data_IF_572351325006
#
_entry.id   IF_572351325006
#
_cell.length_a   1.000
_cell.length_b   1.000
_cell.length_c   1.000
_cell.angle_alpha   90.00
_cell.angle_beta   90.00
_cell.angle_gamma   90.00
#
_symmetry.space_group_name_H-M   'P 1'
#
loop_
_entity.id
_entity.type
_entity.pdbx_description
1 polymer ?
#
# COMPACT_ATOMS: atom_id res chain seq x y z
N UNK A 1 0.86 17.35 -4.30
CA UNK A 1 1.17 17.44 -3.42
C UNK A 1 2.81 16.94 -2.47
N UNK A 2 3.63 17.66 -2.29
CA UNK A 2 4.90 17.57 -1.84
C UNK A 2 5.13 16.86 -0.62
N UNK A 3 5.82 15.95 0.28
CA UNK A 3 6.29 15.10 0.71
C UNK A 3 6.87 15.62 1.78
N UNK A 4 7.38 16.42 2.85
CA UNK A 4 8.72 16.80 3.35
C UNK A 4 9.04 15.51 4.45
N UNK A 5 10.38 15.36 5.25
CA UNK A 5 10.68 15.11 6.35
C UNK A 5 11.75 15.99 7.08
N UNK A 6 11.02 16.68 8.50
CA UNK A 6 12.15 17.52 8.82
C UNK A 6 11.96 18.86 8.03
N UNK A 7 11.13 19.29 7.37
CA UNK A 7 11.24 20.03 6.48
C UNK A 7 12.27 19.65 5.19
N UNK A 8 12.83 18.97 4.94
CA UNK A 8 13.73 18.73 3.99
C UNK A 8 13.09 17.85 2.79
N UNK A 9 12.30 18.39 1.57
CA UNK A 9 11.82 17.72 0.46
C UNK A 9 12.12 16.31 -0.09
N UNK A 10 11.24 15.29 0.30
CA UNK A 10 11.16 14.04 -0.21
C UNK A 10 10.62 13.53 -1.32
N UNK A 11 9.64 13.56 -1.55
CA UNK A 11 8.84 13.82 -3.03
C UNK A 11 7.74 14.58 -3.70
N UNK A 12 7.58 14.39 -4.08
CA UNK A 12 5.94 15.17 -5.19
C UNK A 12 5.02 14.19 -5.64
N UNK A 13 3.60 13.91 -5.41
CA UNK A 13 2.69 13.22 -5.83
C UNK A 13 1.82 13.77 -6.61
N UNK A 14 0.76 13.53 -7.65
CA UNK A 14 -0.47 14.27 -7.83
C UNK A 14 -1.35 12.94 -7.00
N UNK A 15 -2.27 13.77 -6.31
CA UNK A 15 -3.53 13.22 -5.33
C UNK A 15 -5.01 13.29 -5.36
N UNK A 16 -5.75 12.98 -5.06
CA UNK A 16 -7.06 13.03 -4.85
C UNK A 16 -7.03 14.24 -3.23
N UNK A 17 -7.36 14.98 -2.89
CA UNK A 17 -6.90 15.94 -1.97
C UNK A 17 -7.83 14.87 -1.09
N UNK A 18 -7.55 14.97 0.18
CA UNK A 18 -8.18 13.89 1.63
C UNK A 18 -6.93 12.71 2.00
N UNK A 19 -7.01 12.99 3.29
CA UNK A 19 -6.50 12.00 3.73
C UNK A 19 -4.90 12.27 3.67
N UNK A 20 -4.67 13.22 3.22
CA UNK A 20 -3.01 13.64 2.91
C UNK A 20 -2.20 13.35 4.00
N UNK A 21 -2.10 13.12 5.48
CA UNK A 21 -1.38 12.97 6.58
C UNK A 21 -1.36 11.38 6.52
N UNK A 22 -2.22 10.80 5.86
CA UNK A 22 -2.73 9.09 5.96
C UNK A 22 -1.25 9.20 4.94
N UNK A 23 -1.61 9.69 3.38
CA UNK A 23 -0.81 9.41 2.47
C UNK A 23 1.01 9.73 2.50
N UNK A 24 1.38 10.88 3.54
CA UNK A 24 2.18 10.96 3.78
C UNK A 24 3.41 10.27 4.84
N UNK A 25 2.40 9.23 5.97
CA UNK A 25 3.08 8.19 6.83
C UNK A 25 2.67 7.04 6.10
N UNK A 26 1.67 6.82 5.09
CA UNK A 26 2.32 5.08 4.76
C UNK A 26 3.02 5.51 4.16
N UNK A 27 3.87 6.17 2.97
CA UNK A 27 4.47 6.19 1.51
C UNK A 27 6.12 6.25 2.97
N UNK A 28 5.90 6.70 4.03
CA UNK A 28 7.59 6.45 4.80
C UNK A 28 6.95 5.14 4.89
N UNK A 29 5.83 4.38 5.77
CA UNK A 29 5.92 2.91 5.98
C UNK A 29 6.83 2.17 4.55
N UNK A 30 6.03 2.36 3.35
CA UNK A 30 6.27 1.93 2.51
C UNK A 30 7.55 2.02 1.56
N UNK A 31 8.31 2.74 2.23
CA UNK A 31 9.81 3.33 1.91
C UNK A 31 10.88 2.61 3.28
N UNK A 32 10.16 1.81 4.32
CA UNK A 32 10.65 1.68 5.59
C UNK A 32 11.36 2.39 6.71
N UNK A 33 10.61 4.11 6.36
CA UNK A 33 11.23 4.90 7.25
C UNK A 33 10.53 4.56 8.31
N UNK A 34 8.74 4.63 8.78
CA UNK A 34 8.12 4.45 10.15
C UNK A 34 7.65 2.50 9.93
N UNK A 35 7.54 2.76 11.11
CA UNK A 35 6.99 1.19 11.25
C UNK A 35 6.16 1.38 12.79
N UNK A 36 6.00 2.26 13.53
CA UNK A 36 5.30 2.69 14.44
C UNK A 36 5.15 4.12 14.41
N UNK A 37 3.60 4.46 15.08
CA UNK A 37 3.24 5.61 14.67
C UNK A 37 4.09 6.90 15.93
N UNK A 38 4.78 5.98 16.77
CA UNK A 38 5.12 6.55 17.76
C UNK A 38 6.23 7.17 17.54
N UNK A 39 6.94 7.01 15.83
CA UNK A 39 8.28 7.21 15.46
C UNK A 39 7.59 8.84 15.30
N UNK A 40 6.35 9.40 14.99
CA UNK A 40 5.98 10.42 14.36
C UNK A 40 6.00 11.48 15.31
N UNK A 41 6.87 12.34 15.61
CA UNK A 41 6.70 14.00 16.55
C UNK A 41 5.39 14.78 16.09
N UNK A 42 5.11 14.89 14.94
CA UNK A 42 3.86 15.65 13.97
C UNK A 42 4.25 15.35 13.11
N UNK A 43 2.29 15.85 12.13
CA UNK A 43 2.30 15.76 10.84
C UNK A 43 2.06 17.53 10.88
N UNK A 44 2.01 18.16 9.98
CA UNK A 44 1.40 19.53 9.22
C UNK A 44 1.42 19.87 7.90
N UNK A 45 0.34 20.34 8.04
CA UNK A 45 0.63 20.85 6.73
C UNK A 45 1.83 22.18 6.78
N UNK A 46 2.76 22.82 5.47
CA UNK A 46 3.39 24.21 5.64
C UNK A 46 2.46 24.80 5.26
N UNK A 47 2.49 26.03 5.37
CA UNK A 47 2.27 27.30 4.78
C UNK A 47 2.56 27.70 3.50
N UNK A 48 1.79 27.24 2.30
CA UNK A 48 2.30 27.34 0.98
C UNK A 48 2.24 28.58 1.00
N UNK A 49 2.93 29.83 0.64
CA UNK A 49 2.45 31.27 0.77
C UNK A 49 2.15 31.40 -1.12
N UNK A 50 0.83 31.27 -1.19
CA UNK A 50 0.58 32.21 -2.52
C UNK A 50 0.87 33.85 -2.38
N UNK A 51 0.69 34.69 -3.41
CA UNK A 51 1.05 35.91 -3.41
C UNK A 51 -0.10 36.76 -2.76
N UNK A 52 -1.38 36.09 -2.38
CA UNK A 52 -2.45 36.44 -1.23
C UNK A 52 -2.71 35.61 -0.08
N UNK A 53 -1.30 35.02 0.49
CA UNK A 53 -1.46 34.31 1.81
C UNK A 53 -2.39 33.34 2.05
N UNK A 54 -2.70 32.71 1.18
CA UNK A 54 -3.92 31.63 1.11
C UNK A 54 -2.91 30.25 1.16
N UNK A 55 -3.45 29.51 1.78
CA UNK A 55 -2.70 27.82 2.27
C UNK A 55 -3.24 26.92 1.35
N UNK A 56 -2.32 26.76 0.19
CA UNK A 56 -2.62 26.13 -0.77
C UNK A 56 -2.84 24.26 -0.67
N UNK A 57 -2.48 24.11 0.58
CA UNK A 57 -2.82 22.92 1.69
C UNK A 57 -1.74 21.64 0.50
N UNK A 58 -0.93 21.90 0.00
CA UNK A 58 0.35 20.87 -1.05
C UNK A 58 1.24 20.40 -0.38
N UNK A 59 1.37 21.26 0.25
CA UNK A 59 2.90 20.33 1.57
C UNK A 59 2.72 19.97 2.33
N UNK A 60 3.17 18.48 2.84
CA UNK A 60 2.66 17.95 4.18
C UNK A 60 4.09 17.63 4.95
N UNK A 61 4.29 18.31 6.02
CA UNK A 61 5.81 17.73 6.91
C UNK A 61 5.80 16.78 7.84
N UNK A 62 6.37 16.19 7.90
CA UNK A 62 6.44 14.82 8.91
C UNK A 62 7.86 14.89 9.70
N UNK A 63 7.55 15.61 10.85
CA UNK A 63 8.21 15.64 11.79
C UNK A 63 8.23 14.18 12.72
N UNK A 64 10.07 13.59 12.44
CA UNK A 64 10.04 12.39 13.15
C UNK A 64 10.30 12.43 14.44
N UNK A 65 10.05 11.55 15.48
CA UNK A 65 10.26 11.18 16.67
C UNK A 65 11.88 11.31 17.02
N UNK A 66 12.53 11.94 18.07
CA UNK A 66 13.81 11.87 18.58
C UNK A 66 14.13 10.23 18.62
N UNK A 67 15.56 9.62 17.32
CA UNK A 67 16.05 8.28 17.68
C UNK A 67 15.54 7.40 16.40
N UNK A 68 14.93 8.03 15.69
CA UNK A 68 14.24 7.62 14.45
C UNK A 68 15.25 8.21 12.99
N UNK A 69 15.49 6.86 12.45
CA UNK A 69 16.48 7.51 11.39
C UNK A 69 15.29 8.39 10.17
N UNK A 70 16.66 9.24 9.23
CA UNK A 70 16.37 9.92 8.40
C UNK A 70 16.09 9.41 7.63
N UNK A 71 15.18 9.62 6.40
CA UNK A 71 15.47 8.80 4.74
C UNK A 71 16.51 8.88 4.48
N UNK A 72 16.89 7.77 3.43
CA UNK A 72 18.75 7.72 3.15
C UNK A 72 18.42 8.85 2.02
N UNK A 73 19.47 9.30 1.50
CA UNK A 73 19.78 10.48 0.20
C UNK A 73 19.36 9.73 -0.43
N UNK A 74 19.27 8.20 -0.67
CA UNK A 74 18.83 7.12 -1.87
C UNK A 74 17.53 7.44 -2.36
N UNK A 75 17.10 7.77 -1.20
CA UNK A 75 15.08 7.80 -1.76
C UNK A 75 14.71 8.69 -2.22
N UNK A 76 15.67 9.86 -2.29
CA UNK A 76 15.37 11.10 -2.58
C UNK A 76 15.68 10.96 -4.27
N UNK A 77 16.72 10.79 -4.41
CA UNK A 77 17.37 9.89 -5.70
C UNK A 77 16.49 8.67 -6.92
N UNK A 78 15.94 8.09 -5.75
CA UNK A 78 15.72 6.82 -6.67
C UNK A 78 14.08 7.40 -6.95
N UNK A 79 13.01 8.55 -6.52
CA UNK A 79 11.70 8.64 -6.71
C UNK A 79 11.73 9.20 -8.51
N UNK A 80 13.18 9.98 -8.37
CA UNK A 80 13.07 10.40 -9.87
C UNK A 80 13.56 9.56 -11.21
N UNK A 81 13.55 8.20 -10.83
CA UNK A 81 14.59 7.32 -11.85
C UNK A 81 13.49 6.20 -11.77
N UNK A 82 12.40 5.62 -10.90
CA UNK A 82 11.73 4.51 -10.66
C UNK A 82 10.47 4.30 -11.34
N UNK A 83 10.43 5.93 -12.39
CA UNK A 83 8.82 5.83 -12.95
C UNK A 83 9.33 5.91 -14.65
N UNK A 84 10.69 5.34 -14.88
CA UNK A 84 10.96 4.92 -16.07
C UNK A 84 11.63 4.02 -16.77
N UNK A 85 12.56 3.77 -15.56
CA UNK A 85 14.28 2.37 -16.06
C UNK A 85 13.63 1.51 -15.39
N UNK A 86 13.74 0.07 -15.37
CA UNK A 86 13.87 -1.08 -14.74
C UNK A 86 15.12 -1.86 -14.32
N UNK A 87 15.61 -0.72 -13.62
CA UNK A 87 16.74 -1.61 -12.44
C UNK A 87 16.44 -2.47 -12.64
N UNK A 88 18.02 -3.40 -12.86
CA UNK A 88 17.71 -4.87 -12.65
C UNK A 88 16.90 -5.38 -11.56
N UNK A 89 15.89 -6.06 -11.82
CA UNK A 89 14.86 -6.56 -10.91
C UNK A 89 15.06 -7.17 -9.47
N UNK A 90 16.29 -7.98 -9.45
CA UNK A 90 17.43 -8.42 -8.42
C UNK A 90 17.34 -7.29 -7.73
N UNK A 91 18.38 -6.13 -7.97
CA UNK A 91 18.73 -5.08 -6.87
C UNK A 91 17.66 -4.35 -6.06
N UNK A 92 16.22 -4.57 -6.97
CA UNK A 92 15.00 -4.13 -6.39
C UNK A 92 14.14 -5.11 -5.00
N UNK A 93 14.57 -6.59 -6.07
CA UNK A 93 14.02 -6.94 -4.84
C UNK A 93 15.16 -7.35 -3.12
N UNK A 94 16.41 -7.77 -3.55
CA UNK A 94 17.03 -7.70 -2.18
C UNK A 94 17.05 -6.36 -1.39
N UNK A 95 16.87 -5.35 -2.08
CA UNK A 95 16.53 -3.81 -1.30
C UNK A 95 14.73 -3.95 -0.79
N UNK A 96 14.09 -4.74 -0.90
CA UNK A 96 13.13 -5.05 -0.21
C UNK A 96 13.02 -5.77 0.74
N UNK A 97 13.79 -6.97 0.47
CA UNK A 97 14.11 -7.89 1.36
C UNK A 97 15.13 -7.67 2.67
N UNK A 98 16.13 -6.71 2.42
CA UNK A 98 16.72 -6.35 3.19
C UNK A 98 15.99 -5.15 4.31
N UNK A 99 15.21 -4.59 4.29
CA UNK A 99 14.40 -3.21 4.25
C UNK A 99 13.32 -3.98 5.27
N UNK A 100 12.22 -4.94 4.79
CA UNK A 100 11.72 -5.46 5.28
C UNK A 100 11.38 -5.60 6.84
N UNK A 101 10.83 -5.45 7.96
CA UNK A 101 10.73 -5.47 8.96
C UNK A 101 10.09 -6.61 10.04
N UNK A 102 8.79 -7.46 8.37
CA UNK A 102 7.64 -8.21 9.24
C UNK A 102 7.78 -9.21 8.26
N UNK A 103 8.09 -10.87 9.04
CA UNK A 103 8.58 -11.75 8.26
C UNK A 103 6.97 -12.19 7.42
N UNK A 104 6.34 -12.06 6.47
CA UNK A 104 5.00 -12.41 6.38
C UNK A 104 4.87 -14.17 6.76
N UNK A 105 5.57 -15.14 6.71
CA UNK A 105 5.72 -16.38 6.88
C UNK A 105 5.52 -16.95 7.98
N UNK A 106 5.69 -15.57 9.10
CA UNK A 106 4.41 -16.06 10.09
C UNK A 106 3.46 -16.12 10.25
N UNK A 107 2.63 -15.56 9.17
CA UNK A 107 1.33 -15.56 9.55
C UNK A 107 0.77 -16.73 8.50
N UNK A 108 -0.17 -16.97 9.35
CA UNK A 108 -0.70 -18.52 9.44
C UNK A 108 -2.66 -17.99 8.90
N UNK A 109 -2.55 -17.12 8.03
CA UNK A 109 -3.65 -16.64 7.24
C UNK A 109 -4.63 -17.59 6.40
N UNK A 110 -5.53 -18.09 6.17
CA UNK A 110 -6.53 -19.05 5.36
C UNK A 110 -7.52 -18.19 5.26
N UNK A 111 -7.69 -18.51 3.66
CA UNK A 111 -9.02 -17.39 3.29
C UNK A 111 -9.79 -18.17 2.28
N UNK A 112 -11.08 -18.02 2.67
CA UNK A 112 -12.01 -19.67 1.68
C UNK A 112 -11.92 -18.68 0.87
N UNK A 113 -12.11 -18.85 -0.42
CA UNK A 113 -11.99 -18.68 -1.65
C UNK A 113 -13.29 -17.70 -1.89
N UNK A 114 -14.54 -18.15 -1.70
CA UNK A 114 -16.15 -17.50 -1.42
C UNK A 114 -15.73 -16.16 -0.94
N UNK A 115 -14.61 -15.57 -0.32
CA UNK A 115 -14.63 -14.37 0.95
C UNK A 115 -14.06 -13.75 -0.09
N UNK A 116 -12.77 -14.23 -1.15
CA UNK A 116 -12.15 -13.63 -2.02
C UNK A 116 -12.74 -13.15 -3.17
N UNK A 117 -13.93 -14.09 -3.51
CA UNK A 117 -14.82 -13.58 -4.55
C UNK A 117 -15.42 -12.29 -4.46
N UNK A 118 -16.11 -12.49 -3.06
CA UNK A 118 -16.81 -11.04 -2.96
C UNK A 118 -15.97 -9.71 -2.86
N UNK A 119 -14.85 -10.10 -2.82
CA UNK A 119 -14.08 -8.72 -2.08
C UNK A 119 -14.12 -7.77 -3.41
N UNK A 120 -14.16 -7.70 -4.62
CA UNK A 120 -13.92 -6.41 -5.84
C UNK A 120 -15.17 -5.85 -5.41
N UNK A 121 -17.06 -6.68 -5.04
CA UNK A 121 -17.73 -6.05 -5.12
C UNK A 121 -18.26 -5.31 -3.74
N UNK A 122 -17.63 -5.92 -3.05
CA UNK A 122 -17.49 -4.74 -1.89
C UNK A 122 -16.48 -3.94 -1.69
N UNK A 123 -15.78 -4.15 -2.04
CA UNK A 123 -14.47 -2.90 -2.60
C UNK A 123 -15.45 -1.83 -3.32
N UNK A 124 -16.50 -2.42 -4.13
CA UNK A 124 -16.70 -1.34 -5.11
C UNK A 124 -17.80 -0.39 -4.54
N UNK A 125 -18.80 -1.03 -3.82
CA UNK A 125 -19.52 -0.50 -3.27
C UNK A 125 -19.87 0.35 -1.85
N UNK A 126 -18.15 0.28 -1.51
CA UNK A 126 -18.06 1.30 -0.29
C UNK A 126 -17.08 2.40 -1.05
N UNK A 127 -17.36 2.29 -2.24
CA UNK A 127 -16.41 3.90 -3.63
C UNK A 127 -17.16 4.59 -3.36
N UNK A 128 -17.54 5.78 -2.75
CA UNK A 128 -18.64 6.59 -2.36
C UNK A 128 -17.98 7.82 -3.68
N UNK A 129 -16.89 8.14 -3.79
CA UNK A 129 -15.79 8.94 -4.33
C UNK A 129 -15.76 8.97 -5.78
N UNK A 130 -15.41 7.47 -6.31
CA UNK A 130 -15.65 6.61 -7.81
C UNK A 130 -16.91 7.10 -8.21
N UNK A 131 -18.25 7.14 -7.37
CA UNK A 131 -19.77 6.84 -8.07
C UNK A 131 -19.70 8.33 -8.41
N UNK A 132 -19.24 9.42 -7.81
CA UNK A 132 -19.07 10.67 -8.34
C UNK A 132 -18.52 11.21 -8.95
N UNK A 133 -17.11 10.20 -9.30
CA UNK A 133 -16.48 10.85 -10.54
C UNK A 133 -15.73 9.90 -11.85
N UNK A 134 -16.09 8.43 -11.52
CA UNK A 134 -15.50 7.46 -12.22
C UNK A 134 -14.36 7.17 -12.65
N UNK A 135 -13.24 8.36 -12.09
CA UNK A 135 -11.81 7.78 -12.57
C UNK A 135 -10.60 7.28 -11.25
N UNK A 136 -11.49 6.87 -10.02
CA UNK A 136 -10.47 6.88 -9.12
C UNK A 136 -10.29 5.58 -8.84
N UNK A 137 -8.81 4.87 -8.33
CA UNK A 137 -8.41 4.03 -7.62
C UNK A 137 -8.57 3.52 -6.24
N UNK A 138 -8.86 2.88 -5.53
CA UNK A 138 -9.39 2.08 -4.73
C UNK A 138 -8.41 1.23 -4.23
N UNK A 139 -8.12 1.57 -2.80
CA UNK A 139 -7.63 0.02 -1.81
C UNK A 139 -8.40 -0.02 -0.82
N UNK A 140 -8.66 -1.66 -0.80
CA UNK A 140 -9.29 -1.61 0.95
C UNK A 140 -8.51 -2.89 1.47
N UNK A 141 -8.90 -2.84 2.68
CA UNK A 141 -8.21 -3.88 3.88
C UNK A 141 -9.16 -4.61 4.38
N UNK A 142 -9.29 -5.75 4.20
CA UNK A 142 -10.33 -6.68 4.36
C UNK A 142 -10.09 -7.16 5.81
N UNK A 143 -10.53 -8.03 6.67
CA UNK A 143 -10.48 -9.55 7.40
C UNK A 143 -10.31 -10.45 6.33
N UNK A 144 -9.68 -11.68 7.01
CA UNK A 144 -9.87 -12.57 6.42
C UNK A 144 -11.30 -13.40 5.83
N UNK A 145 -12.58 -12.84 6.80
CA UNK A 145 -13.72 -13.42 6.80
C UNK A 145 -14.31 -12.02 5.95
N UNK A 146 -13.86 -11.24 5.22
CA UNK A 146 -14.24 -10.41 4.09
C UNK A 146 -14.70 -9.21 4.79
N UNK A 147 -14.75 -8.33 6.05
CA UNK A 147 -14.92 -7.35 6.60
C UNK A 147 -14.31 -6.19 6.70
N UNK A 148 -14.83 -5.49 6.21
CA UNK A 148 -14.00 -4.41 5.08
C UNK A 148 -13.66 -3.35 6.55
N UNK A 149 -12.14 -3.49 7.24
CA UNK A 149 -11.74 -2.35 7.84
C UNK A 149 -11.33 -0.85 8.04
N UNK A 150 -10.84 -0.66 6.50
CA UNK A 150 -10.80 0.70 5.62
C UNK A 150 -10.61 0.51 4.22
N UNK A 151 -11.17 1.51 3.86
CA UNK A 151 -11.17 2.14 2.36
C UNK A 151 -10.66 3.29 1.74
N UNK A 152 -9.64 3.19 0.71
CA UNK A 152 -8.93 4.84 0.69
C UNK A 152 -9.27 4.39 -1.25
N UNK A 153 -9.47 5.85 -1.68
CA UNK A 153 -9.86 6.02 -3.13
C UNK A 153 -8.26 7.17 -3.25
N UNK A 154 -7.89 7.37 -4.90
CA UNK A 154 -6.96 8.31 -4.66
C UNK A 154 -7.12 7.95 -6.34
N UNK A 155 -6.68 8.84 -7.23
CA UNK A 155 -6.18 8.98 -8.91
C UNK A 155 -5.11 8.04 -8.63
N UNK A 156 -4.30 8.05 -8.31
CA UNK A 156 -3.18 7.15 -8.47
C UNK A 156 -3.30 5.95 -7.25
N UNK A 157 -3.41 4.22 -7.99
CA UNK A 157 -3.58 3.03 -7.28
C UNK A 157 -2.43 3.20 -5.65
N UNK A 158 -0.92 3.72 -6.02
CA UNK A 158 0.06 3.38 -5.15
C UNK A 158 -0.31 4.59 -3.92
N UNK A 159 -1.02 6.04 -4.00
CA UNK A 159 -1.62 6.74 -3.17
C UNK A 159 -2.48 6.32 -2.46
N UNK A 160 -3.51 5.40 -3.01
CA UNK A 160 -4.56 4.64 -2.03
C UNK A 160 -3.62 3.73 -1.62
N UNK A 161 -3.18 3.05 -1.98
CA UNK A 161 -2.62 1.54 -0.67
C UNK A 161 -1.49 2.73 0.38
N UNK A 162 -0.95 3.79 -0.06
CA UNK A 162 -0.37 4.76 0.85
C UNK A 162 -1.18 5.17 1.91
N UNK A 163 -2.26 5.83 1.37
CA UNK A 163 -3.30 6.34 2.40
C UNK A 163 -3.70 5.10 3.12
N UNK A 164 -4.38 3.91 2.54
CA UNK A 164 -4.81 2.98 3.84
C UNK A 164 -3.77 2.30 4.55
N UNK A 165 -2.61 2.10 3.93
CA UNK A 165 -1.48 2.05 4.99
C UNK A 165 -0.99 3.00 6.35
N UNK A 166 -1.36 4.28 5.95
CA UNK A 166 -0.79 5.47 6.59
C UNK A 166 -2.19 5.47 7.89
N UNK A 167 -3.07 4.89 7.21
CA UNK A 167 -4.53 5.16 8.49
C UNK A 167 -4.07 4.00 9.06
N UNK A 168 -3.78 2.95 8.95
CA UNK A 168 -3.11 2.36 9.78
C UNK A 168 -2.20 2.27 10.54
N UNK A 169 -1.14 3.15 10.26
CA UNK A 169 -0.21 3.17 10.91
C UNK A 169 -0.46 3.96 12.05
N UNK A 170 -0.77 4.96 11.93
CA UNK A 170 -1.68 6.11 12.79
C UNK A 170 -2.63 5.44 13.83
N UNK A 171 -3.15 4.38 13.34
CA UNK A 171 -4.38 3.45 14.67
C UNK A 171 -3.50 2.62 15.16
N UNK A 172 -1.90 2.42 15.46
CA UNK A 172 -1.32 1.37 15.66
C UNK A 172 -1.99 0.18 15.22
N UNK A 173 -2.30 -0.52 13.99
CA UNK A 173 -2.57 -1.70 13.67
C UNK A 173 -1.66 -2.28 12.82
N UNK A 174 -0.38 -1.83 12.92
CA UNK A 174 0.90 -2.34 12.08
C UNK A 174 1.47 -3.69 13.19
N UNK A 175 1.96 -4.74 12.53
CA UNK A 175 1.90 -5.77 10.92
C UNK A 175 0.29 -5.42 10.99
N UNK A 176 -0.16 -5.55 9.88
CA UNK A 176 -1.50 -5.89 9.32
C UNK A 176 -1.56 -7.14 8.90
N UNK A 177 -1.36 -8.55 9.85
CA UNK A 177 -1.31 -9.59 10.10
C UNK A 177 -3.58 -10.26 10.11
N UNK A 178 -3.46 -11.10 9.47
CA UNK A 178 -4.82 -11.37 9.20
C UNK A 178 -5.77 -10.85 8.23
N UNK A 179 -4.87 -10.24 7.66
CA UNK A 179 -5.59 -9.02 6.45
C UNK A 179 -5.55 -9.46 4.84
N UNK A 180 -6.39 -9.24 4.35
CA UNK A 180 -6.46 -8.98 2.74
C UNK A 180 -6.30 -7.60 2.51
N UNK A 181 -5.76 -6.99 1.71
CA UNK A 181 -5.72 -5.98 0.66
C UNK A 181 -6.03 -6.03 -0.71
N UNK A 182 -7.44 -5.68 -1.11
CA UNK A 182 -8.02 -5.80 -2.40
C UNK A 182 -7.64 -4.52 -3.03
N UNK A 183 -7.37 -4.06 -4.17
CA UNK A 183 -7.11 -3.29 -5.06
C UNK A 183 -7.78 -3.20 -6.36
N UNK A 184 -8.69 -2.04 -6.85
CA UNK A 184 -9.21 -2.02 -7.70
C UNK A 184 -8.73 -1.74 -8.91
N UNK A 185 -6.82 -2.04 -9.49
CA UNK A 185 -6.22 -1.47 -10.18
C UNK A 185 -5.26 -2.73 -10.70
N UNK A 186 -4.29 -2.88 -11.51
CA UNK A 186 -2.90 -3.69 -12.18
C UNK A 186 -2.23 -3.72 -10.32
N UNK A 187 -1.63 -5.22 -9.86
CA UNK A 187 -0.50 -5.79 -8.70
C UNK A 187 0.87 -5.14 -9.43
N UNK A 188 1.24 -3.89 -9.67
CA UNK A 188 3.05 -3.92 -9.71
C UNK A 188 3.50 -4.22 -8.59
N UNK A 189 5.16 -4.24 -8.72
CA UNK A 189 5.68 -4.51 -8.04
C UNK A 189 6.04 -3.84 -6.85
N UNK A 190 5.66 -2.40 -6.84
CA UNK A 190 5.68 -1.31 -6.11
C UNK A 190 4.12 -1.97 -4.86
N UNK A 191 3.44 -2.36 -5.23
CA UNK A 191 2.05 -2.19 -4.64
C UNK A 191 2.44 -3.86 -3.85
N UNK A 192 2.64 -4.79 -4.08
CA UNK A 192 3.29 -5.60 -3.40
C UNK A 192 4.45 -5.12 -2.58
N UNK A 193 5.52 -4.47 -2.61
CA UNK A 193 6.43 -4.07 -2.04
C UNK A 193 5.54 -3.28 -0.26
N UNK A 194 4.36 -2.43 -1.17
CA UNK A 194 3.91 -1.96 0.54
C UNK A 194 2.86 -2.81 1.29
N UNK A 195 2.84 -3.64 0.31
CA UNK A 195 2.32 -4.72 0.87
C UNK A 195 2.96 -5.78 2.30
N UNK A 196 4.07 -5.75 1.45
CA UNK A 196 5.01 -6.64 2.45
C UNK A 196 5.59 -5.28 3.32
N UNK A 197 5.77 -4.01 3.39
CA UNK A 197 6.37 -3.36 4.01
C UNK A 197 5.41 -2.74 5.27
N UNK A 198 3.75 -3.75 4.98
CA UNK A 198 2.86 -2.90 5.76
C UNK A 198 2.37 -4.30 7.06
N UNK A 199 3.35 -5.62 6.73
CA UNK A 199 2.82 -6.92 7.63
C UNK A 199 1.58 -7.73 6.95
N UNK A 200 1.01 -7.40 5.67
CA UNK A 200 -0.38 -7.77 4.62
C UNK A 200 0.19 -8.55 4.27
N UNK A 201 -0.16 -10.07 4.48
CA UNK A 201 0.21 -11.45 4.15
C UNK A 201 -0.68 -11.46 2.56
N UNK A 202 -1.62 -11.19 2.19
CA UNK A 202 -2.72 -11.08 0.95
C UNK A 202 -2.71 -10.02 0.49
N UNK A 203 -2.36 -10.01 -1.44
CA UNK A 203 -2.59 -8.95 -1.68
C UNK A 203 -3.63 -9.27 -3.20
N UNK A 204 -4.94 -9.04 -3.64
CA UNK A 204 -5.92 -9.32 -4.39
C UNK A 204 -5.84 -8.17 -5.28
N UNK A 205 -5.97 -8.34 -6.34
CA UNK A 205 -6.15 -7.48 -7.58
C UNK A 205 -7.47 -7.87 -8.58
N UNK A 206 -8.09 -6.57 -9.38
CA UNK A 206 -9.04 -6.83 -10.05
C UNK A 206 -8.10 -7.26 -11.62
N UNK A 207 -7.15 -6.61 -11.79
CA UNK A 207 -6.52 -6.74 -12.75
C UNK A 207 -4.87 -7.74 -12.66
N UNK A 208 -4.35 -7.81 -13.86
CA UNK A 208 -3.03 -8.75 -13.75
C UNK A 208 -1.83 -8.25 -13.13
N UNK A 209 -1.16 -8.93 -12.29
CA UNK A 209 0.08 -8.51 -11.75
C UNK A 209 1.36 -8.27 -12.80
N UNK A 210 2.63 -7.90 -12.47
CA UNK A 210 3.77 -7.73 -13.13
C UNK A 210 4.58 -9.19 -13.09
N UNK A 211 5.22 -9.51 -13.95
CA UNK A 211 6.06 -10.15 -13.77
C UNK A 211 7.19 -10.44 -12.23
N UNK A 212 7.87 -9.07 -12.15
CA UNK A 212 8.19 -8.53 -11.03
C UNK A 212 7.60 -8.81 -9.73
N UNK A 213 6.55 -8.12 -9.50
CA UNK A 213 5.35 -8.35 -8.69
C UNK A 213 4.86 -10.10 -8.58
N UNK A 214 5.14 -10.78 -9.25
CA UNK A 214 4.97 -12.04 -8.63
C UNK A 214 6.20 -12.99 -8.24
N UNK A 215 7.54 -12.33 -8.19
CA UNK A 215 8.83 -12.71 -8.06
C UNK A 215 8.83 -12.09 -6.80
N UNK A 216 8.49 -10.85 -6.79
CA UNK A 216 8.75 -10.43 -5.13
C UNK A 216 7.79 -11.20 -4.08
N UNK A 217 6.79 -11.15 -4.60
CA UNK A 217 5.23 -11.94 -3.73
C UNK A 217 5.86 -13.35 -3.54
N UNK A 218 6.54 -14.39 -3.97
CA UNK A 218 7.40 -15.51 -4.09
C UNK A 218 8.07 -15.26 -3.23
N UNK A 219 9.38 -14.28 -3.18
CA UNK A 219 10.30 -14.46 -2.24
C UNK A 219 9.43 -13.65 -1.10
N UNK A 220 8.85 -12.84 -0.72
CA UNK A 220 8.59 -12.50 0.30
C UNK A 220 7.36 -13.17 1.35
N UNK A 221 6.77 -13.71 0.79
CA UNK A 221 5.96 -14.92 1.16
C UNK A 221 4.46 -14.74 1.18
N UNK A 222 4.75 -13.23 0.43
CA UNK A 222 3.12 -12.89 -0.31
C UNK A 222 1.97 -13.96 -0.78
N UNK A 223 0.92 -13.98 -0.36
CA UNK A 223 -0.33 -14.82 -1.43
C UNK A 223 -0.69 -13.18 -2.24
N UNK A 224 -0.14 -13.99 -4.02
CA UNK A 224 -0.49 -12.77 -4.61
C UNK A 224 -1.54 -13.57 -5.92
N UNK A 225 -3.00 -12.34 -6.03
CA UNK A 225 -3.86 -12.87 -6.57
C UNK A 225 -4.02 -11.82 -7.43
N UNK A 226 -4.96 -12.35 -9.28
CA UNK A 226 -4.69 -11.56 -10.02
C UNK A 226 -5.63 -11.90 -11.04
N UNK A 227 -6.58 -11.25 -11.62
CA UNK A 227 -7.76 -11.12 -12.63
C UNK A 227 -8.92 -11.72 -11.47
N UNK A 228 -9.18 -10.60 -10.40
CA UNK A 228 -9.92 -11.38 -9.48
C UNK A 228 -11.48 -10.60 -10.00
N UNK A 229 -12.25 -11.46 -10.71
CA UNK A 229 -13.42 -11.42 -11.31
C UNK A 229 -14.58 -12.01 -11.11
N UNK A 230 -15.96 -11.88 -10.59
CA UNK A 230 -17.22 -12.68 -10.06
C UNK A 230 -16.23 -14.38 -9.65
N UNK A 231 -16.77 -15.22 -9.88
CA UNK A 231 -15.70 -16.53 -9.09
C UNK A 231 -14.71 -17.11 -9.79
N UNK A 232 -13.86 -15.93 -10.00
CA UNK A 232 -12.42 -16.72 -10.98
C UNK A 232 -11.67 -16.02 -10.60
N UNK A 233 -10.16 -16.12 -10.42
CA UNK A 233 -8.95 -15.51 -10.16
C UNK A 233 -8.03 -16.55 -10.43
N UNK A 234 -7.20 -16.00 -10.35
CA UNK A 234 -5.47 -16.83 -10.84
C UNK A 234 -4.53 -16.30 -9.94
N UNK A 235 -4.20 -16.84 -8.55
CA UNK A 235 -3.24 -17.53 -7.52
C UNK A 235 -2.01 -17.79 -7.96
N UNK A 236 -0.88 -16.37 -7.97
CA UNK A 236 0.80 -16.66 -8.56
C UNK A 236 1.42 -16.98 -7.26
N UNK A 237 1.72 -16.94 -6.26
CA UNK A 237 2.38 -17.32 -5.17
C UNK A 237 1.69 -17.60 -3.75
N UNK A 238 2.03 -18.63 -2.78
CA UNK A 238 1.91 -18.79 -1.65
C UNK A 238 0.18 -19.77 -1.69
N UNK A 239 -0.16 -20.15 -2.47
CA UNK A 239 -1.45 -21.09 -2.82
C UNK A 239 -2.37 -21.87 -1.81
N UNK A 240 -1.19 -22.41 -0.76
CA UNK A 240 -1.71 -22.93 0.82
C UNK A 240 -2.32 -21.95 1.36
N UNK A 241 -2.75 -21.00 1.26
CA UNK A 241 -3.41 -19.43 2.40
C UNK A 241 -4.98 -19.49 1.44
N UNK A 242 -5.36 -20.27 0.67
CA UNK A 242 -6.40 -20.74 0.28
C UNK A 242 -7.30 -22.38 0.26
N UNK A 243 -8.35 -22.26 0.86
CA UNK A 243 -8.85 -23.29 1.24
C UNK A 243 -9.38 -23.91 0.13
N UNK A 244 -8.59 -25.23 -0.31
CA UNK A 244 -8.68 -25.66 -1.04
C UNK A 244 -10.08 -26.93 -0.54
N UNK A 245 -10.62 -26.76 -1.46
CA UNK A 245 -12.10 -27.65 -1.22
C UNK A 245 -11.80 -29.18 -2.04
N UNK A 246 -11.64 -30.49 -1.25
CA UNK A 246 -11.12 -31.19 -1.56
C UNK A 246 -12.29 -32.13 -2.98
N UNK A 247 -11.75 -32.55 -4.01
CA UNK A 247 -12.83 -32.88 -4.73
C UNK A 247 -13.80 -33.71 -4.11
N UNK A 248 -14.96 -33.65 -3.66
CA UNK A 248 -16.52 -34.67 -3.16
C UNK A 248 -16.01 -36.06 -4.57
N UNK A 249 -15.88 -37.04 -3.86
CA UNK A 249 -15.43 -37.94 -4.45
C UNK A 249 -16.66 -38.80 -5.53
#
# INVERSE_FOLDING_TARGET
MEIRVGGKPLTVTMRTPGADFDLAAGFLVSEGVLHDGAQIAGIRYCLGATADGSNTYNVVDVALAPGTPLPDASLERNFYTTSSCGLCGKASLDAVRTTTRWSLEEDHTVIDPEVVYALPDKLRAAQRVFDSTGGLHAAGLFTADGELLVLREDVGRHNAVDKLIGHALRESWLPLRGTVLMVSGRASFELVQKAAMAGIPVLAAVSAPSSLAVDLAAETGLTLMGFLRGRSVNVYSRTDRLLVSEPVG
#
